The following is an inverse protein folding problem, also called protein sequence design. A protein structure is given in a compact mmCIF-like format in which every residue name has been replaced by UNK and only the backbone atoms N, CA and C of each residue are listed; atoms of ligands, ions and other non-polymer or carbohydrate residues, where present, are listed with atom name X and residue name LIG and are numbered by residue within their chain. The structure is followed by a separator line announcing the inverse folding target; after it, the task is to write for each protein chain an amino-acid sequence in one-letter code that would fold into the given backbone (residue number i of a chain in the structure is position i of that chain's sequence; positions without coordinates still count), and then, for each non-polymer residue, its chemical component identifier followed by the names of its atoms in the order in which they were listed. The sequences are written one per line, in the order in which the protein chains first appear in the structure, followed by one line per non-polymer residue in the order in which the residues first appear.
data_IF_784825974487
#
_entry.id   IF_784825974487
#
_cell.length_a   1.000
_cell.length_b   1.000
_cell.length_c   1.000
_cell.angle_alpha   90.00
_cell.angle_beta   90.00
_cell.angle_gamma   90.00
#
_symmetry.space_group_name_H-M   'P 1'
#
loop_
_entity.id
_entity.type
_entity.pdbx_description
1 polymer ?
#
# COMPACT_ATOMS: atom_id res chain seq x y z
N UNK A 1 -21.25 17.57 2.06
CA UNK A 1 -20.25 16.89 2.90
C UNK A 1 -20.79 15.44 3.21
N UNK A 2 -20.58 14.39 2.43
CA UNK A 2 -21.22 12.79 3.02
C UNK A 2 -20.52 12.48 4.32
N UNK A 3 -21.33 12.67 5.84
CA UNK A 3 -20.68 12.39 6.49
C UNK A 3 -20.38 10.68 6.98
N UNK A 4 -19.70 10.21 7.16
CA UNK A 4 -19.19 9.03 6.75
C UNK A 4 -20.20 7.81 8.05
N UNK A 5 -21.00 7.10 7.72
CA UNK A 5 -22.00 6.57 8.01
C UNK A 5 -21.21 5.50 9.65
N UNK A 6 -20.24 5.01 9.14
CA UNK A 6 -19.56 3.63 9.75
C UNK A 6 -18.63 4.43 10.51
N UNK A 7 -18.82 5.18 12.24
CA UNK A 7 -18.20 4.44 12.91
C UNK A 7 -19.21 4.31 14.06
N UNK A 8 -18.95 2.93 14.45
CA UNK A 8 -20.07 2.25 15.17
C UNK A 8 -19.22 2.35 16.59
N UNK A 9 -19.44 3.42 17.62
CA UNK A 9 -18.78 2.75 18.71
C UNK A 9 -20.07 1.96 19.33
N UNK A 10 -19.31 0.60 19.94
CA UNK A 10 -20.45 -0.11 20.83
C UNK A 10 -21.58 0.85 21.91
N UNK A 11 -22.53 0.45 22.09
CA UNK A 11 -22.98 1.11 23.65
C UNK A 11 -22.26 1.64 24.62
N UNK A 12 -21.25 1.00 24.71
CA UNK A 12 -20.49 1.35 26.02
C UNK A 12 -19.58 2.19 25.75
N UNK A 13 -19.55 3.03 24.75
CA UNK A 13 -18.33 3.94 24.17
C UNK A 13 -16.69 2.78 23.71
N UNK A 14 -16.70 1.91 23.61
CA UNK A 14 -15.68 1.21 23.25
C UNK A 14 -15.73 1.15 21.86
N UNK A 15 -14.66 1.81 21.03
CA UNK A 15 -14.08 2.50 20.07
C UNK A 15 -13.87 0.83 19.33
N UNK A 16 -14.17 0.89 18.10
CA UNK A 16 -14.35 -0.55 17.14
C UNK A 16 -12.79 -0.48 16.52
N UNK A 17 -12.58 -1.71 17.41
CA UNK A 17 -11.08 -2.04 16.97
C UNK A 17 -10.33 -1.65 15.29
N UNK A 18 -11.79 -1.65 14.56
CA UNK A 18 -11.40 -1.85 13.59
C UNK A 18 -10.86 -0.06 12.95
N UNK A 19 -11.44 1.06 13.68
CA UNK A 19 -10.21 1.99 14.43
C UNK A 19 -8.88 2.09 14.41
N UNK A 20 -8.14 0.97 14.73
CA UNK A 20 -6.63 1.18 14.62
C UNK A 20 -5.95 0.32 13.40
N UNK A 21 -6.65 -0.07 12.37
CA UNK A 21 -6.75 -1.18 12.05
C UNK A 21 -5.51 -0.42 10.65
N UNK A 22 -4.33 -0.46 10.21
CA UNK A 22 -3.63 0.49 9.44
C UNK A 22 -4.34 0.46 8.42
N UNK A 23 -4.52 1.52 7.63
CA UNK A 23 -5.22 1.65 6.06
C UNK A 23 -3.64 1.49 5.40
N UNK A 24 -3.95 0.46 4.47
CA UNK A 24 -3.18 0.23 3.26
C UNK A 24 -2.76 1.45 2.67
N UNK A 25 -1.55 1.61 2.01
CA UNK A 25 -1.17 2.56 0.99
C UNK A 25 -0.82 2.03 -0.50
N UNK A 26 -1.10 2.57 -1.30
CA UNK A 26 -0.17 2.34 -3.00
C UNK A 26 1.19 2.38 -2.99
N UNK A 27 1.80 1.49 -3.64
CA UNK A 27 3.02 1.43 -4.27
C UNK A 27 3.03 2.23 -5.26
N UNK A 28 4.02 2.48 -6.16
CA UNK A 28 4.72 3.31 -7.11
C UNK A 28 3.56 2.46 -8.63
N UNK A 29 3.49 1.21 -8.27
CA UNK A 29 2.90 0.44 -9.45
C UNK A 29 1.20 0.03 -9.41
N UNK A 30 0.60 0.63 -7.88
CA UNK A 30 -1.04 1.15 -7.95
C UNK A 30 -0.99 -0.39 -7.10
N UNK A 31 -0.33 -1.57 -6.27
CA UNK A 31 -0.51 -2.20 -5.12
C UNK A 31 -0.87 -1.54 -4.06
N UNK A 32 -1.61 -2.52 -3.16
CA UNK A 32 -1.63 -2.18 -1.85
C UNK A 32 -0.51 -2.94 -1.04
N UNK A 33 0.39 -1.72 0.18
CA UNK A 33 1.42 -2.13 0.68
C UNK A 33 0.52 -2.32 2.62
N UNK A 34 0.92 -3.08 2.81
CA UNK A 34 0.96 -3.63 4.26
C UNK A 34 2.28 -3.36 4.83
N UNK A 35 1.80 -3.30 6.45
CA UNK A 35 2.94 -2.72 7.48
C UNK A 35 3.94 -3.66 7.71
N UNK A 36 3.70 -5.05 7.13
CA UNK A 36 4.71 -5.99 7.16
C UNK A 36 5.42 -6.77 5.76
N UNK A 37 4.59 -6.06 5.00
CA UNK A 37 5.47 -6.33 3.34
C UNK A 37 7.01 -5.82 3.54
N UNK A 38 7.62 -6.77 2.48
CA UNK A 38 8.96 -6.59 1.86
C UNK A 38 9.03 -4.93 1.07
N UNK A 39 9.34 -3.54 1.24
CA UNK A 39 9.40 -2.56 0.77
C UNK A 39 10.33 -2.40 0.15
N UNK A 40 11.06 -1.56 -1.33
CA UNK A 40 12.02 -0.36 -1.59
C UNK A 40 11.86 0.64 -1.90
N UNK A 41 12.30 1.85 -1.20
CA UNK A 41 12.32 3.09 -0.92
C UNK A 41 13.41 3.68 -1.51
N UNK A 42 13.02 4.67 -2.76
CA UNK A 42 13.57 5.61 -3.53
C UNK A 42 14.45 6.71 -2.57
N UNK A 43 15.65 7.30 -2.97
CA UNK A 43 15.65 8.43 -2.35
C UNK A 43 14.89 9.84 -2.13
N UNK A 44 13.87 9.83 -3.15
CA UNK A 44 13.27 10.72 -3.41
C UNK A 44 11.49 10.56 -2.50
N UNK A 45 12.08 9.67 -2.25
CA UNK A 45 10.77 8.63 -0.75
C UNK A 45 9.46 8.10 -1.74
N UNK A 46 9.65 7.78 -2.83
CA UNK A 46 8.63 6.72 -3.42
C UNK A 46 8.54 5.36 -2.75
N UNK A 47 7.96 4.66 -2.89
CA UNK A 47 7.59 3.15 -2.39
C UNK A 47 7.65 2.33 -3.63
N UNK A 48 8.03 1.12 -3.19
CA UNK A 48 7.87 0.12 -4.30
C UNK A 48 7.84 -1.39 -3.53
N UNK A 49 6.59 -2.21 -3.68
CA UNK A 49 6.80 -3.26 -3.43
C UNK A 49 7.43 -4.54 -3.97
N UNK A 50 7.99 -5.43 -3.21
CA UNK A 50 9.68 -5.92 -3.61
C UNK A 50 9.41 -6.96 -4.92
N UNK A 51 8.25 -7.17 -4.75
CA UNK A 51 7.33 -8.18 -5.92
C UNK A 51 7.47 -7.86 -6.90
N UNK A 52 6.90 -6.43 -6.84
CA UNK A 52 6.76 -5.38 -8.42
C UNK A 52 7.85 -4.76 -8.74
N UNK A 53 8.97 -5.22 -7.99
CA UNK A 53 10.37 -4.75 -8.76
C UNK A 53 11.18 -4.78 -10.27
N UNK A 54 10.91 -6.25 -10.69
CA UNK A 54 10.75 -6.49 -12.10
C UNK A 54 10.36 -5.74 -12.84
N UNK A 55 8.85 -5.97 -12.57
CA UNK A 55 7.83 -5.04 -13.30
C UNK A 55 8.08 -3.69 -13.53
N UNK A 56 7.88 -2.73 -12.38
CA UNK A 56 8.73 -1.73 -12.24
C UNK A 56 9.66 -1.37 -13.30
N UNK A 57 10.83 -2.02 -13.33
CA UNK A 57 12.05 -1.66 -14.26
C UNK A 57 12.14 -1.94 -15.34
N UNK A 58 10.99 -3.17 -15.96
CA UNK A 58 10.64 -3.15 -17.20
C UNK A 58 9.18 -2.17 -17.78
N UNK A 59 8.27 -2.24 -16.85
CA UNK A 59 7.08 -1.00 -17.56
C UNK A 59 7.66 0.55 -17.62
N UNK A 60 8.07 0.96 -16.57
CA UNK A 60 8.28 2.46 -16.27
C UNK A 60 9.75 2.75 -16.74
N UNK A 61 10.77 2.09 -16.26
CA UNK A 61 12.45 2.35 -16.73
C UNK A 61 12.61 1.37 -18.37
N UNK A 62 11.65 1.00 -19.01
CA UNK A 62 11.89 0.71 -20.03
C UNK A 62 12.73 -0.46 -20.44
N UNK A 63 13.61 -1.32 -19.73
CA UNK A 63 14.62 -2.35 -19.51
C UNK A 63 13.73 -3.95 -20.18
N UNK A 64 14.14 -4.53 -21.06
CA UNK A 64 13.81 -5.78 -21.59
C UNK A 64 14.52 -6.63 -20.72
N UNK A 65 13.13 -7.98 -20.23
CA UNK A 65 13.50 -9.23 -19.46
C UNK A 65 14.68 -9.97 -20.90
N UNK A 66 15.58 -10.59 -20.63
CA UNK A 66 16.22 -11.44 -21.53
C UNK A 66 16.01 -12.92 -20.77
N UNK A 67 15.40 -13.89 -21.20
CA UNK A 67 15.33 -15.24 -20.43
C UNK A 67 16.35 -15.84 -21.59
N UNK A 68 17.53 -16.11 -20.49
CA UNK A 68 18.75 -17.22 -21.33
C UNK A 68 18.07 -18.91 -21.18
#
# INVERSE_FOLDING_TARGET
MIENPMVLHNGYGIRDPQEYEPIPFKDICGSDVFPEDDVLVSPDGEVLLRENAVAYVVTLLGFQERRG
#
